data_IF_906963532335
#
_entry.id   IF_906963532335
#
_cell.length_a   1.000
_cell.length_b   1.000
_cell.length_c   1.000
_cell.angle_alpha   90.00
_cell.angle_beta   90.00
_cell.angle_gamma   90.00
#
_symmetry.space_group_name_H-M   'P 1'
#
loop_
_entity.id
_entity.type
_entity.pdbx_description
1 polymer ?
#
# COMPACT_ATOMS: atom_id res chain seq x y z
N UNK A 1 23.72 6.52 14.19
CA UNK A 1 22.34 5.54 14.98
C UNK A 1 22.27 4.41 14.22
N UNK A 2 22.33 3.35 14.42
CA UNK A 2 22.53 1.84 14.18
C UNK A 2 20.75 1.90 13.98
N UNK A 3 20.46 1.90 12.96
CA UNK A 3 18.93 2.12 12.39
C UNK A 3 18.44 0.55 12.58
N UNK A 4 19.04 -0.24 13.02
CA UNK A 4 18.27 -1.83 13.00
C UNK A 4 17.92 -2.05 14.99
N UNK A 5 18.71 -0.95 15.95
CA UNK A 5 18.16 -1.03 16.88
C UNK A 5 17.54 0.04 17.29
N UNK A 6 16.78 0.89 16.58
CA UNK A 6 15.45 1.85 16.84
C UNK A 6 14.73 1.13 17.76
N UNK A 7 14.19 1.64 19.00
CA UNK A 7 13.20 1.14 19.80
C UNK A 7 11.88 2.05 19.23
N UNK A 8 11.19 0.91 19.04
CA UNK A 8 9.74 1.64 18.55
C UNK A 8 8.68 2.31 19.40
N UNK A 9 8.78 2.21 20.68
CA UNK A 9 8.13 2.99 21.88
C UNK A 9 9.10 4.69 21.38
N UNK A 10 10.16 4.76 20.88
CA UNK A 10 10.49 6.09 21.13
C UNK A 10 9.94 6.82 20.03
N UNK A 11 9.12 6.36 19.03
CA UNK A 11 7.89 6.89 18.08
C UNK A 11 6.75 6.17 18.65
N UNK A 12 6.18 7.00 19.77
CA UNK A 12 5.12 7.09 20.54
C UNK A 12 4.45 8.21 21.05
N UNK A 13 3.20 8.33 20.53
CA UNK A 13 2.22 9.89 20.66
C UNK A 13 1.29 9.46 21.50
N UNK A 14 0.43 10.39 22.07
CA UNK A 14 -0.61 9.95 22.50
C UNK A 14 -1.91 10.33 21.38
N UNK A 15 -2.31 9.41 21.31
CA UNK A 15 -3.84 9.33 20.05
C UNK A 15 -4.97 9.25 20.87
N UNK A 16 -5.41 10.27 20.62
CA UNK A 16 -7.11 9.83 21.44
C UNK A 16 -7.71 9.56 20.35
N UNK A 17 -9.00 8.70 20.71
CA UNK A 17 -9.98 7.89 19.91
C UNK A 17 -11.15 8.51 19.46
N UNK A 18 -10.98 10.14 19.71
CA UNK A 18 -11.99 11.54 19.21
C UNK A 18 -11.08 12.15 18.07
N UNK A 19 -9.69 11.79 18.03
CA UNK A 19 -9.25 12.15 17.03
C UNK A 19 -8.63 11.35 15.68
N UNK A 20 -9.28 10.20 16.07
CA UNK A 20 -9.58 8.94 14.76
C UNK A 20 -10.62 9.32 14.03
N UNK A 21 -10.43 9.88 12.83
CA UNK A 21 -11.69 10.03 11.36
C UNK A 21 -12.61 8.44 11.23
N UNK A 22 -13.11 7.92 11.46
CA UNK A 22 -14.28 6.85 11.88
C UNK A 22 -15.03 6.95 10.02
N UNK A 23 -14.81 7.93 9.61
CA UNK A 23 -16.00 8.27 8.42
C UNK A 23 -15.06 9.44 7.48
N UNK A 24 -15.17 9.62 6.30
CA UNK A 24 -14.44 10.25 5.31
C UNK A 24 -15.55 11.70 6.12
N UNK A 25 -15.10 12.76 5.42
CA UNK A 25 -15.97 14.20 4.83
C UNK A 25 -16.99 13.96 3.98
N UNK A 26 -17.97 14.23 3.76
CA UNK A 26 -19.27 14.70 2.60
C UNK A 26 -18.01 14.87 1.51
N UNK A 27 -16.89 15.97 1.68
CA UNK A 27 -15.97 16.59 0.77
C UNK A 27 -14.79 16.29 0.87
N UNK A 28 -14.26 15.42 0.16
CA UNK A 28 -13.16 14.18 0.98
C UNK A 28 -11.60 15.29 0.85
N UNK A 29 -12.18 16.56 -0.51
CA UNK A 29 -10.86 17.54 -0.34
C UNK A 29 -10.57 18.66 0.39
N UNK A 30 -11.76 18.76 1.00
CA UNK A 30 -12.21 19.61 2.45
C UNK A 30 -11.57 19.51 3.42
N UNK A 31 -10.66 18.52 3.81
CA UNK A 31 -9.49 17.59 4.88
C UNK A 31 -8.56 18.78 5.25
N UNK A 32 -8.43 19.37 6.04
CA UNK A 32 -6.76 19.60 6.47
C UNK A 32 -6.21 19.23 5.94
N UNK A 33 -5.06 20.51 5.26
CA UNK A 33 -3.33 19.75 4.39
C UNK A 33 -2.65 20.47 5.62
N UNK A 34 -1.62 19.99 6.67
CA UNK A 34 -0.78 20.49 7.08
C UNK A 34 0.15 20.50 6.02
N UNK A 35 1.02 21.81 6.14
CA UNK A 35 2.32 22.36 5.49
C UNK A 35 3.54 22.00 6.60
N UNK A 36 4.22 21.06 6.14
CA UNK A 36 5.92 21.36 6.65
C UNK A 36 6.41 21.83 5.44
N UNK A 37 7.24 22.58 5.53
CA UNK A 37 8.10 23.32 4.51
C UNK A 37 9.67 23.74 5.03
N UNK A 38 10.90 23.03 4.76
CA UNK A 38 11.75 23.42 5.18
C UNK A 38 12.17 23.87 6.99
N UNK A 39 10.94 23.37 7.70
CA UNK A 39 11.35 23.08 9.62
C UNK A 39 10.54 23.99 9.86
N UNK A 40 9.11 24.70 8.64
CA UNK A 40 7.91 25.40 9.32
C UNK A 40 6.75 24.83 9.11
N UNK A 41 6.01 25.01 10.09
CA UNK A 41 5.11 24.06 10.00
C UNK A 41 3.52 25.41 9.92
N UNK A 42 2.62 24.96 8.89
CA UNK A 42 1.86 25.72 8.26
C UNK A 42 0.28 24.94 7.96
N UNK A 43 -0.98 25.32 7.92
CA UNK A 43 -1.95 24.27 7.59
C UNK A 43 -3.32 25.51 6.31
N UNK A 44 -3.59 24.28 5.77
CA UNK A 44 -4.37 25.02 4.06
C UNK A 44 -5.72 23.83 4.06
N UNK A 45 -5.97 23.80 3.35
CA UNK A 45 -7.27 22.90 2.91
C UNK A 45 -6.76 22.14 1.62
N UNK A 46 -6.64 20.69 1.54
CA UNK A 46 -6.35 20.14 0.75
C UNK A 46 -6.91 20.20 -0.68
N UNK A 47 -7.84 20.84 -1.18
CA UNK A 47 -8.68 21.44 -2.55
C UNK A 47 -7.31 22.74 -2.80
N UNK A 48 -6.55 23.02 -2.04
CA UNK A 48 -5.70 24.15 -2.42
C UNK A 48 -3.81 23.12 -2.46
N UNK A 49 -4.04 22.08 -2.58
CA UNK A 49 -2.61 21.74 -2.62
C UNK A 49 -1.68 21.64 -3.96
N UNK A 50 -2.18 21.73 -5.23
CA UNK A 50 -1.40 22.61 -6.02
C UNK A 50 -0.65 24.14 -5.87
N UNK A 51 -1.09 24.71 -5.23
CA UNK A 51 -0.24 26.30 -4.64
C UNK A 51 0.78 25.71 -3.95
N UNK A 52 1.07 25.25 -3.39
CA UNK A 52 2.23 24.00 -2.48
C UNK A 52 2.70 23.59 -3.54
N UNK A 53 2.86 23.00 -4.58
CA UNK A 53 3.43 22.10 -4.96
C UNK A 53 4.38 23.24 -6.56
N UNK A 54 5.53 22.64 -6.88
CA UNK A 54 6.62 23.34 -7.84
C UNK A 54 5.94 22.72 -9.01
N UNK A 55 5.85 23.86 -10.30
CA UNK A 55 5.33 23.88 -11.46
C UNK A 55 6.63 22.50 -12.18
N UNK A 56 5.59 21.71 -12.71
CA UNK A 56 6.43 21.29 -13.78
C UNK A 56 7.10 19.95 -12.94
N UNK A 57 6.65 19.47 -11.44
CA UNK A 57 7.01 18.48 -10.64
C UNK A 57 6.47 17.25 -10.97
N UNK A 58 6.73 16.37 -10.89
CA UNK A 58 6.12 14.74 -10.92
C UNK A 58 5.77 14.22 -9.88
N UNK A 59 3.94 14.26 -9.71
CA UNK A 59 3.64 13.36 -8.75
C UNK A 59 3.05 12.07 -9.45
N UNK A 60 3.70 10.82 -8.52
CA UNK A 60 3.13 9.18 -8.34
C UNK A 60 2.30 8.89 -7.52
N UNK A 61 1.33 8.30 -7.92
CA UNK A 61 0.14 7.76 -7.03
C UNK A 61 0.14 6.29 -7.41
N UNK A 62 -0.60 5.53 -6.36
CA UNK A 62 -0.51 3.95 -6.27
C UNK A 62 -2.05 3.66 -6.32
N UNK A 63 -2.10 3.00 -7.60
CA UNK A 63 -3.79 2.93 -8.71
C UNK A 63 -4.06 1.31 -7.75
N UNK A 64 -4.20 1.00 -6.72
CA UNK A 64 -4.80 -0.20 -6.18
C UNK A 64 -5.80 -0.29 -6.33
N UNK A 65 -7.00 -0.81 -6.20
CA UNK A 65 -8.31 -1.15 -6.03
C UNK A 65 -8.32 -1.92 -4.81
N UNK A 66 -8.99 -1.73 -3.64
CA UNK A 66 -9.58 -2.47 -2.72
C UNK A 66 -10.09 -3.83 -2.76
N UNK A 67 -9.83 -4.91 -3.27
CA UNK A 67 -10.81 -5.84 -3.29
C UNK A 67 -11.87 -6.38 -1.87
N UNK A 68 -12.90 -6.70 -2.09
CA UNK A 68 -13.96 -7.33 -0.64
C UNK A 68 -13.22 -8.51 -0.57
N UNK A 69 -12.22 -8.91 0.27
CA UNK A 69 -11.14 -9.97 0.91
C UNK A 69 -12.03 -10.21 2.05
N UNK A 70 -13.04 -10.03 2.75
CA UNK A 70 -13.75 -10.81 3.90
C UNK A 70 -14.33 -11.77 3.46
N UNK A 71 -14.81 -13.20 3.30
CA UNK A 71 -15.35 -13.60 3.18
C UNK A 71 -16.18 -14.48 4.74
N UNK A 72 -17.07 -14.78 4.74
CA UNK A 72 -17.90 -15.40 5.67
C UNK A 72 -18.92 -16.37 5.48
N UNK A 73 -18.46 -17.73 5.61
CA UNK A 73 -18.89 -18.49 6.18
C UNK A 73 -20.02 -19.38 7.28
N UNK A 74 -21.31 -19.77 7.06
CA UNK A 74 -21.87 -20.20 8.58
C UNK A 74 -22.21 -21.72 7.87
N UNK A 75 -21.84 -22.37 9.14
CA UNK A 75 -21.65 -23.77 9.38
C UNK A 75 -22.90 -24.43 9.96
N UNK A 76 -23.23 -25.62 9.67
CA UNK A 76 -24.63 -26.01 10.06
C UNK A 76 -24.72 -26.16 11.44
N UNK A 77 -24.06 -26.44 11.97
CA UNK A 77 -23.48 -25.40 13.64
C UNK A 77 -23.81 -24.15 14.17
N UNK A 78 -24.11 -23.47 13.29
CA UNK A 78 -24.38 -22.20 13.25
C UNK A 78 -22.83 -21.39 13.46
N UNK A 79 -21.68 -22.08 13.34
CA UNK A 79 -20.57 -21.46 13.64
C UNK A 79 -20.29 -20.30 12.14
N UNK A 80 -20.07 -18.86 12.64
CA UNK A 80 -19.22 -18.44 11.89
C UNK A 80 -17.99 -18.17 11.53
N UNK A 81 -17.40 -18.42 10.47
CA UNK A 81 -15.89 -18.62 10.02
C UNK A 81 -15.75 -17.40 9.04
N UNK A 82 -14.47 -16.45 9.33
CA UNK A 82 -13.76 -15.50 8.11
C UNK A 82 -12.68 -16.40 7.85
N UNK A 83 -12.84 -16.22 6.58
CA UNK A 83 -11.70 -16.45 5.68
C UNK A 83 -11.13 -14.94 5.24
N UNK A 84 -10.20 -14.65 5.53
CA UNK A 84 -9.56 -13.52 5.10
C UNK A 84 -8.35 -13.43 4.51
N UNK A 85 -9.09 -13.21 2.43
CA UNK A 85 -7.94 -13.41 1.91
C UNK A 85 -6.10 -12.30 1.72
N UNK A 86 -5.39 -13.00 2.05
CA UNK A 86 -4.10 -12.37 1.79
C UNK A 86 -3.14 -11.69 0.65
N UNK A 87 -2.83 -12.89 0.19
CA UNK A 87 -2.37 -13.20 -1.05
C UNK A 87 -2.95 -14.32 -1.69
N UNK A 88 -2.71 -13.90 -3.83
CA UNK A 88 -2.75 -15.25 -4.27
C UNK A 88 -1.47 -16.35 -4.30
N UNK A 89 -2.17 -17.53 -4.53
CA UNK A 89 -1.66 -18.78 -4.48
C UNK A 89 -1.55 -19.44 -5.41
N UNK A 90 -2.37 -19.60 -6.01
CA UNK A 90 -2.35 -20.38 -7.42
C UNK A 90 -3.48 -19.88 -8.39
N UNK A 91 -3.81 -19.44 -9.63
CA UNK A 91 -2.31 -18.70 -9.95
C UNK A 91 -1.53 -17.69 -9.01
N UNK A 92 -0.29 -17.59 -8.99
CA UNK A 92 0.17 -16.30 -8.12
C UNK A 92 0.06 -15.08 -8.42
N UNK A 93 -0.26 -14.80 -10.04
CA UNK A 93 -0.42 -13.41 -10.64
C UNK A 93 -1.67 -12.82 -10.34
N UNK A 94 -1.90 -11.71 -9.74
CA UNK A 94 -3.12 -10.87 -9.29
C UNK A 94 -3.96 -10.88 -10.63
N UNK A 95 -3.83 -10.39 -11.43
CA UNK A 95 -4.45 -10.11 -13.47
C UNK A 95 -5.47 -11.79 -12.94
N UNK A 96 -4.60 -12.34 -13.50
CA UNK A 96 -4.48 -14.27 -13.63
C UNK A 96 -5.64 -14.34 -12.50
N UNK A 97 -5.42 -14.64 -11.30
CA UNK A 97 -6.15 -14.60 -9.86
C UNK A 97 -7.78 -14.43 -10.23
N UNK A 98 -7.82 -13.11 -10.55
CA UNK A 98 -9.27 -12.65 -10.59
C UNK A 98 -10.17 -12.62 -11.76
N UNK A 99 -9.05 -13.23 -12.86
CA UNK A 99 -9.88 -13.86 -13.72
C UNK A 99 -10.20 -15.15 -14.24
N UNK A 100 -9.35 -15.95 -13.43
CA UNK A 100 -9.92 -17.20 -12.64
C UNK A 100 -11.75 -17.41 -12.98
N UNK A 101 -11.61 -18.83 -13.44
CA UNK A 101 -13.25 -19.32 -13.20
C UNK A 101 -12.53 -20.95 -12.69
N UNK A 102 -14.19 -21.16 -12.00
CA UNK A 102 -13.81 -22.63 -11.62
C UNK A 102 -13.63 -22.88 -10.19
N UNK A 103 -12.39 -22.67 -9.92
CA UNK A 103 -11.19 -22.95 -8.44
C UNK A 103 -10.00 -22.15 -8.88
N UNK A 104 -9.44 -21.62 -7.39
CA UNK A 104 -8.37 -21.25 -6.70
C UNK A 104 -7.84 -21.13 -5.91
N UNK A 105 -6.40 -20.76 -5.36
CA UNK A 105 -6.52 -21.02 -4.16
C UNK A 105 -5.42 -19.38 -3.68
N UNK A 106 -5.32 -19.52 -2.42
CA UNK A 106 -5.12 -18.18 -1.54
C UNK A 106 -4.57 -18.43 -0.43
N UNK A 107 -3.21 -17.43 0.20
CA UNK A 107 -2.88 -17.69 1.15
C UNK A 107 -3.91 -16.86 2.12
N UNK A 108 -4.78 -16.90 3.28
CA UNK A 108 -5.72 -16.84 3.81
C UNK A 108 -5.37 -16.26 5.64
N UNK A 109 -5.86 -15.76 6.58
CA UNK A 109 -6.11 -15.59 8.13
C UNK A 109 -7.28 -16.01 7.61
N UNK A 110 -7.93 -16.56 9.33
CA UNK A 110 -9.34 -17.34 9.45
C UNK A 110 -9.73 -17.02 11.03
N UNK A 111 -10.56 -16.62 10.62
CA UNK A 111 -11.26 -15.56 12.18
C UNK A 111 -12.11 -17.24 12.61
N UNK A 112 -12.20 -17.39 13.96
CA UNK A 112 -12.77 -18.97 14.67
C UNK A 112 -12.06 -20.03 13.89
N UNK A 113 -10.85 -20.37 13.59
CA UNK A 113 -10.34 -21.26 13.58
C UNK A 113 -10.32 -22.68 13.67
N UNK A 114 -10.62 -22.38 15.26
CA UNK A 114 -10.71 -23.95 16.18
C UNK A 114 -12.33 -24.34 16.11
N UNK A 115 -13.69 -23.51 15.25
CA UNK A 115 -14.43 -23.88 14.62
C UNK A 115 -14.10 -24.64 13.46
N UNK A 116 -13.43 -24.21 12.98
CA UNK A 116 -13.23 -25.21 11.51
C UNK A 116 -12.49 -26.52 11.54
N UNK A 117 -13.09 -27.59 11.35
CA UNK A 117 -12.43 -28.77 11.51
C UNK A 117 -12.20 -29.47 10.29
N UNK A 118 -11.72 -28.88 9.68
CA UNK A 118 -11.49 -29.67 7.90
C UNK A 118 -12.62 -29.76 6.74
N UNK A 119 -13.84 -29.95 7.68
CA UNK A 119 -14.89 -30.18 6.60
C UNK A 119 -14.93 -28.43 5.51
N UNK A 120 -15.64 -28.81 4.55
CA UNK A 120 -15.57 -28.18 3.10
C UNK A 120 -16.95 -26.63 3.52
N UNK A 121 -16.48 -25.98 3.81
CA UNK A 121 -17.35 -24.84 3.84
C UNK A 121 -18.01 -24.70 3.01
N UNK A 122 -19.45 -24.15 2.79
CA UNK A 122 -20.19 -24.34 1.14
C UNK A 122 -20.95 -22.50 1.87
N UNK A 123 -21.12 -21.81 0.77
CA UNK A 123 -22.29 -20.59 0.67
C UNK A 123 -22.65 -20.58 -0.65
N UNK A 124 -24.07 -20.74 -1.02
CA UNK A 124 -24.47 -20.26 -1.84
C UNK A 124 -25.39 -18.57 -2.39
N UNK A 125 -25.39 -18.04 -3.16
CA UNK A 125 -25.63 -16.57 -3.34
C UNK A 125 -25.97 -16.55 -4.30
N UNK A 126 -26.48 -15.34 -5.24
CA UNK A 126 -26.78 -14.68 -6.78
C UNK A 126 -25.38 -14.04 -7.15
N UNK A 127 -25.22 -14.74 -8.09
CA UNK A 127 -23.96 -13.37 -8.63
C UNK A 127 -24.52 -12.87 -10.49
N UNK A 128 -25.00 -11.81 -10.09
CA UNK A 128 -25.90 -11.30 -11.25
C UNK A 128 -26.81 -11.69 -11.63
N UNK A 129 -27.35 -12.54 -11.15
CA UNK A 129 -29.26 -13.38 -11.35
C UNK A 129 -29.24 -15.01 -11.27
N UNK A 130 -27.36 -15.01 -11.11
CA UNK A 130 -27.51 -16.89 -11.27
C UNK A 130 -26.90 -17.23 -9.46
N UNK A 131 -27.44 -18.67 -9.35
CA UNK A 131 -26.95 -18.95 -8.04
C UNK A 131 -25.74 -19.76 -8.23
N UNK A 132 -24.99 -19.27 -7.61
CA UNK A 132 -23.67 -20.16 -7.20
C UNK A 132 -23.37 -20.24 -5.60
N UNK A 133 -22.72 -21.76 -5.90
CA UNK A 133 -22.27 -22.12 -4.70
C UNK A 133 -20.38 -22.13 -4.72
N UNK A 134 -19.71 -21.24 -3.69
CA UNK A 134 -18.63 -21.30 -3.71
C UNK A 134 -18.44 -22.09 -2.17
N UNK A 135 -17.50 -23.22 -2.45
CA UNK A 135 -16.93 -23.78 -1.58
C UNK A 135 -15.63 -23.52 -1.17
N UNK A 136 -15.01 -23.69 0.03
CA UNK A 136 -13.74 -23.51 0.87
C UNK A 136 -13.29 -24.47 1.62
N UNK A 137 -12.13 -24.97 1.23
CA UNK A 137 -11.35 -26.08 1.38
C UNK A 137 -9.67 -25.48 2.23
N UNK A 138 -10.05 -25.47 3.77
CA UNK A 138 -8.45 -25.58 4.12
C UNK A 138 -7.46 -26.47 3.95
N UNK A 139 -6.38 -26.39 3.72
CA UNK A 139 -5.15 -27.02 3.19
C UNK A 139 -3.97 -27.00 4.23
N UNK A 140 -3.16 -26.62 3.90
CA UNK A 140 -1.69 -26.97 5.07
C UNK A 140 -1.83 -24.90 5.34
N UNK A 141 -0.67 -25.40 6.52
CA UNK A 141 -0.88 -24.22 7.52
C UNK A 141 0.62 -23.75 7.01
N UNK A 142 0.67 -22.16 6.34
CA UNK A 142 1.88 -21.41 5.81
C UNK A 142 2.25 -20.58 6.64
N UNK A 143 2.59 -21.05 8.36
CA UNK A 143 3.55 -19.68 8.97
C UNK A 143 2.09 -19.28 10.06
N UNK A 144 1.65 -18.15 9.85
CA UNK A 144 1.43 -17.23 10.25
C UNK A 144 -0.73 -16.78 9.41
N UNK A 145 -0.55 -17.89 8.38
CA UNK A 145 -1.42 -18.17 7.14
C UNK A 145 -1.80 -19.30 6.70
N UNK A 146 -2.88 -19.74 6.20
CA UNK A 146 -3.30 -21.09 6.13
C UNK A 146 -3.62 -21.36 4.15
N UNK A 147 -3.40 -22.38 3.33
CA UNK A 147 -3.76 -22.06 2.12
C UNK A 147 -5.27 -22.43 2.05
N UNK A 148 -6.07 -21.81 1.57
CA UNK A 148 -7.55 -22.22 1.36
C UNK A 148 -7.66 -22.04 0.01
N UNK A 149 -7.85 -23.69 -0.75
CA UNK A 149 -8.71 -23.98 -1.98
C UNK A 149 -10.43 -23.28 -2.15
N UNK A 150 -10.00 -22.33 -3.09
CA UNK A 150 -11.53 -22.21 -3.07
C UNK A 150 -12.30 -23.01 -4.77
N UNK A 151 -13.41 -23.05 -4.85
CA UNK A 151 -13.97 -23.85 -6.22
C UNK A 151 -15.77 -23.23 -6.07
N UNK A 152 -16.21 -23.04 -7.33
CA UNK A 152 -17.78 -23.01 -7.48
C UNK A 152 -18.37 -23.51 -8.73
N UNK A 153 -19.67 -23.70 -8.89
CA UNK A 153 -19.93 -24.44 -9.72
C UNK A 153 -20.54 -24.05 -11.29
N UNK A 154 -20.33 -22.72 -11.22
CA UNK A 154 -20.19 -21.89 -12.44
C UNK A 154 -18.73 -21.48 -12.76
N UNK A 155 -18.59 -22.21 -14.05
CA UNK A 155 -17.22 -22.03 -14.58
C UNK A 155 -17.19 -20.72 -15.83
N UNK A 156 -18.79 -19.85 -15.76
CA UNK A 156 -18.46 -18.79 -16.64
C UNK A 156 -18.43 -17.37 -15.67
N UNK A 157 -18.46 -17.54 -14.05
CA UNK A 157 -18.24 -16.53 -13.17
C UNK A 157 -16.61 -16.57 -13.00
N UNK A 158 -16.50 -15.31 -13.11
CA UNK A 158 -15.05 -15.61 -12.63
C UNK A 158 -14.55 -14.99 -10.71
N UNK A 159 -13.54 -14.84 -10.43
CA UNK A 159 -13.30 -14.67 -8.93
C UNK A 159 -13.55 -13.89 -8.82
N UNK A 160 -12.93 -12.15 -9.64
CA UNK A 160 -13.47 -11.29 -9.20
C UNK A 160 -14.92 -10.76 -8.65
N UNK A 161 -15.61 -11.58 -9.53
CA UNK A 161 -17.44 -11.63 -9.74
C UNK A 161 -18.03 -12.03 -8.56
N UNK A 162 -17.46 -13.05 -7.79
CA UNK A 162 -17.56 -13.66 -6.52
C UNK A 162 -17.26 -12.93 -5.71
N UNK A 163 -16.64 -12.39 -5.75
CA UNK A 163 -15.91 -11.31 -4.61
C UNK A 163 -16.69 -10.22 -4.37
N UNK A 164 -16.85 -9.54 -5.55
CA UNK A 164 -17.76 -8.27 -5.48
C UNK A 164 -19.12 -8.82 -5.05
N UNK A 165 -19.42 -9.88 -5.19
CA UNK A 165 -20.86 -10.55 -4.68
C UNK A 165 -21.24 -10.68 -3.28
N UNK A 166 -19.89 -11.51 -2.76
CA UNK A 166 -20.43 -12.58 -1.46
C UNK A 166 -19.15 -11.78 -0.52
N UNK A 167 -18.30 -11.25 -0.66
CA UNK A 167 -17.03 -10.63 -0.10
C UNK A 167 -17.50 -9.25 0.93
N UNK A 168 -17.12 -9.03 1.53
CA UNK A 168 -16.83 -7.88 2.30
C UNK A 168 -15.40 -6.96 2.55
N UNK A 169 -15.67 -5.37 2.13
CA UNK A 169 -14.81 -4.77 2.40
C UNK A 169 -14.11 -4.61 3.32
N UNK A 170 -12.72 -5.16 3.42
CA UNK A 170 -11.75 -4.83 4.84
C UNK A 170 -11.46 -3.66 5.27
N UNK A 171 -12.29 -2.86 6.24
CA UNK A 171 -11.47 -1.41 6.74
C UNK A 171 -10.72 -2.14 7.53
N UNK A 172 -9.87 -0.80 8.13
CA UNK A 172 -8.98 -0.57 9.19
C UNK A 172 -9.12 -1.08 10.33
N UNK A 173 -8.96 -2.08 11.57
CA UNK A 173 -9.50 -2.31 12.98
C UNK A 173 -9.40 -1.04 13.67
N UNK A 174 -8.89 -0.06 13.54
CA UNK A 174 -8.64 1.16 14.83
C UNK A 174 -10.03 2.43 14.37
N UNK A 175 -10.54 1.68 13.14
CA UNK A 175 -11.87 2.40 12.57
C UNK A 175 -13.09 2.08 13.94
N UNK A 176 -12.86 1.06 14.20
CA UNK A 176 -13.38 0.18 15.50
C UNK A 176 -14.98 0.45 15.27
N UNK A 177 -15.48 0.05 14.36
CA UNK A 177 -17.12 -0.03 13.81
C UNK A 177 -16.89 -1.16 12.33
N UNK A 178 -18.39 -1.13 12.34
CA UNK A 178 -18.42 -3.02 11.02
C UNK A 178 -18.17 -2.14 9.65
N UNK A 179 -17.50 -2.45 8.76
CA UNK A 179 -18.02 -2.22 7.86
C UNK A 179 -19.29 -1.67 6.93
N UNK A 180 -19.04 -0.67 6.17
CA UNK A 180 -21.02 0.17 5.42
C UNK A 180 -20.90 -0.35 4.06
N UNK A 181 -22.06 -0.12 3.57
CA UNK A 181 -22.32 -0.09 2.06
C UNK A 181 -21.42 0.87 1.55
N UNK A 182 -21.17 1.86 1.75
CA UNK A 182 -20.50 2.78 1.93
C UNK A 182 -19.28 3.25 1.16
N UNK A 183 -18.76 2.10 2.05
CA UNK A 183 -17.22 2.31 1.98
C UNK A 183 -16.61 1.53 0.88
N UNK A 184 -17.24 0.67 0.29
CA UNK A 184 -17.19 0.37 -0.76
C UNK A 184 -17.11 1.33 -2.01
N UNK A 185 -17.15 2.46 -2.08
CA UNK A 185 -16.83 3.49 -2.53
C UNK A 185 -15.57 4.76 -1.91
N UNK A 186 -15.97 4.75 -0.39
CA UNK A 186 -15.55 6.10 0.41
C UNK A 186 -13.83 5.30 0.59
N UNK A 187 -13.66 4.48 0.81
CA UNK A 187 -12.74 3.38 0.87
C UNK A 187 -11.90 2.89 -0.30
N UNK A 188 -12.21 3.76 -1.33
CA UNK A 188 -11.31 3.77 -2.46
C UNK A 188 -10.73 5.23 -2.88
N UNK A 189 -10.11 5.11 -3.60
CA UNK A 189 -9.35 6.46 -4.66
C UNK A 189 -10.03 6.58 -5.64
N UNK A 190 -10.20 7.68 -6.39
CA UNK A 190 -10.94 8.34 -7.73
C UNK A 190 -10.43 7.48 -8.88
N UNK A 191 -8.92 7.32 -8.61
CA UNK A 191 -8.04 6.38 -9.79
C UNK A 191 -7.67 5.27 -9.85
N UNK A 192 -8.25 4.66 -8.62
CA UNK A 192 -8.25 3.08 -7.94
C UNK A 192 -8.60 2.46 -9.36
N UNK A 193 -7.41 1.49 -9.97
CA UNK A 193 -7.67 0.47 -11.01
C UNK A 193 -7.94 -0.77 -11.04
N UNK A 194 -6.11 -1.25 -10.55
CA UNK A 194 -5.89 -2.53 -10.21
C UNK A 194 -6.19 -3.33 -8.96
N UNK A 195 -7.37 -3.94 -9.06
CA UNK A 195 -7.74 -4.94 -8.21
C UNK A 195 -6.55 -5.48 -7.62
N UNK A 196 -6.96 -5.88 -5.76
CA UNK A 196 -5.73 -6.88 -5.97
C UNK A 196 -5.25 -6.22 -4.15
N UNK A 197 -5.40 -4.98 -3.55
CA UNK A 197 -4.98 -4.52 -2.25
C UNK A 197 -6.10 -4.68 -1.50
N UNK A 198 -5.83 -5.10 -0.24
CA UNK A 198 -6.76 -5.34 0.97
C UNK A 198 -6.94 -4.07 2.02
N UNK A 199 -6.35 -2.89 1.80
CA UNK A 199 -6.16 -1.87 2.12
C UNK A 199 -5.75 -0.85 0.90
N UNK A 200 -6.50 0.46 1.26
CA UNK A 200 -6.28 1.56 0.29
C UNK A 200 -5.41 2.14 0.77
N UNK A 201 -4.77 2.88 -0.57
CA UNK A 201 -3.81 4.08 -0.72
C UNK A 201 -3.91 5.49 0.28
N UNK A 202 -4.46 5.41 1.45
CA UNK A 202 -5.48 6.38 1.68
C UNK A 202 -5.08 7.67 1.72
N UNK A 203 -3.80 8.38 1.69
CA UNK A 203 -3.68 9.55 1.50
C UNK A 203 -3.92 10.28 0.01
N UNK A 204 -4.55 9.07 -1.14
CA UNK A 204 -4.92 9.40 -2.07
C UNK A 204 -6.46 9.69 -1.69
N UNK A 205 -7.42 9.43 -0.77
CA UNK A 205 -8.35 9.14 -0.43
C UNK A 205 -8.80 10.98 -0.60
N UNK A 206 -7.85 11.63 -0.51
CA UNK A 206 -8.17 12.96 -0.26
C UNK A 206 -8.52 14.08 -1.51
N UNK A 207 -7.90 13.17 -2.91
CA UNK A 207 -8.00 13.90 -3.94
C UNK A 207 -9.41 13.06 -4.56
N UNK A 208 -9.81 14.68 -5.51
CA UNK A 208 -11.17 14.91 -6.50
C UNK A 208 -11.03 14.57 -7.50
N UNK A 209 -11.60 14.32 -8.74
CA UNK A 209 -11.15 14.71 -9.89
C UNK A 209 -10.72 16.60 -10.11
N UNK A 210 -11.58 16.89 -9.33
CA UNK A 210 -11.54 18.66 -9.49
C UNK A 210 -10.13 18.86 -8.97
N UNK A 211 -9.80 18.69 -8.02
CA UNK A 211 -8.36 18.83 -7.27
C UNK A 211 -6.92 17.79 -8.59
N UNK A 212 -7.21 17.01 -9.00
CA UNK A 212 -6.48 16.11 -9.99
C UNK A 212 -6.31 17.34 -11.55
N UNK A 213 -7.99 17.71 -11.76
CA UNK A 213 -8.00 18.65 -12.59
C UNK A 213 -6.81 19.89 -12.75
N UNK A 214 -7.24 20.53 -10.91
CA UNK A 214 -6.29 21.51 -10.70
C UNK A 214 -5.09 21.66 -10.74
N UNK A 215 -4.55 20.02 -10.65
CA UNK A 215 -2.62 19.85 -10.80
C UNK A 215 -2.43 20.00 -12.08
N UNK A 216 -3.42 19.27 -12.91
CA UNK A 216 -3.05 19.52 -14.41
C UNK A 216 -2.83 20.53 -15.04
N UNK A 217 -3.64 21.61 -14.37
CA UNK A 217 -3.73 23.28 -15.14
C UNK A 217 -2.80 23.84 -14.58
N UNK A 218 -2.01 23.23 -13.56
CA UNK A 218 -0.52 23.84 -12.68
C UNK A 218 0.93 23.27 -13.16
N UNK A 219 0.32 22.78 -14.15
CA UNK A 219 1.66 21.98 -14.89
C UNK A 219 1.93 20.53 -14.35
N UNK A 220 1.22 19.84 -12.88
CA UNK A 220 1.85 19.02 -12.15
C UNK A 220 1.65 17.37 -13.28
N UNK A 221 2.87 17.09 -14.01
CA UNK A 221 2.95 15.82 -14.58
C UNK A 221 2.50 14.62 -13.18
N UNK A 222 1.15 13.51 -13.72
CA UNK A 222 0.95 12.83 -12.77
C UNK A 222 1.10 11.19 -13.76
N UNK A 223 1.51 10.50 -12.78
CA UNK A 223 2.24 9.16 -12.90
C UNK A 223 1.51 7.72 -12.00
N UNK A 224 1.00 7.12 -12.36
CA UNK A 224 0.34 5.85 -11.20
C UNK A 224 1.85 4.30 -11.44
N UNK A 225 1.91 4.35 -10.10
CA UNK A 225 2.23 2.91 -9.68
C UNK A 225 1.12 1.98 -8.95
N UNK A 226 1.75 0.45 -9.14
CA UNK A 226 0.96 -0.52 -8.53
C UNK A 226 1.45 -1.31 -7.67
N UNK A 227 1.12 -1.02 -6.35
CA UNK A 227 1.34 -1.70 -5.09
C UNK A 227 0.29 -2.08 -4.32
N UNK A 228 0.64 -3.69 -4.26
CA UNK A 228 -0.47 -4.71 -4.08
C UNK A 228 -0.29 -4.43 -2.13
N UNK A 229 -0.97 -4.01 -1.60
CA UNK A 229 -0.90 -3.27 -0.05
C UNK A 229 -1.78 -4.77 0.35
N UNK A 230 -1.01 -5.36 1.21
CA UNK A 230 -1.51 -6.10 2.17
C UNK A 230 -1.76 -6.62 3.16
N UNK A 231 -2.46 -7.14 4.20
CA UNK A 231 -3.15 -7.14 5.20
C UNK A 231 -2.10 -7.02 6.30
N UNK A 232 -0.88 -6.99 6.31
CA UNK A 232 0.07 -6.82 7.63
C UNK A 232 -0.04 -5.18 7.80
N UNK A 233 -0.54 -4.23 6.89
CA UNK A 233 -0.20 -2.81 7.10
C UNK A 233 -1.12 -2.64 8.49
N UNK A 234 -2.11 -3.34 8.46
CA UNK A 234 -2.88 -2.96 9.74
C UNK A 234 -2.41 -3.59 11.26
N UNK A 235 -1.26 -4.29 10.99
CA UNK A 235 -0.67 -4.89 12.67
C UNK A 235 0.25 -3.62 12.96
N UNK A 236 0.43 -3.41 14.24
CA UNK A 236 0.98 -2.68 14.95
C UNK A 236 2.47 -3.55 15.26
N UNK A 237 3.91 -2.78 14.77
CA UNK A 237 4.81 -3.21 15.32
C UNK A 237 5.10 -3.91 16.84
N UNK A 238 4.98 -5.06 17.56
CA UNK A 238 5.14 -5.74 18.66
C UNK A 238 6.11 -6.06 19.31
N UNK A 239 7.75 -6.04 18.12
CA UNK A 239 9.10 -6.28 18.70
C UNK A 239 9.55 -4.72 19.55
N UNK A 240 10.39 -5.42 20.52
CA UNK A 240 11.26 -3.64 20.86
C UNK A 240 11.95 -3.06 19.85
N UNK A 241 12.78 -3.63 19.22
CA UNK A 241 13.37 -3.43 18.28
C UNK A 241 13.14 -3.71 17.23
N UNK A 242 13.21 -2.73 15.60
CA UNK A 242 12.73 -2.35 14.59
C UNK A 242 13.38 -3.79 13.97
N UNK A 243 14.59 -3.98 14.34
CA UNK A 243 14.95 -5.05 13.79
C UNK A 243 14.62 -7.03 14.06
N UNK A 244 13.51 -6.70 14.93
CA UNK A 244 13.01 -8.24 15.34
C UNK A 244 11.25 -8.38 14.46
N UNK A 245 11.27 -7.16 13.96
CA UNK A 245 9.78 -6.36 13.15
C UNK A 245 10.32 -7.15 11.77
N UNK A 246 9.09 -8.06 11.09
CA UNK A 246 9.26 -8.70 9.81
C UNK A 246 8.17 -7.78 8.82
N UNK A 247 8.59 -7.20 7.73
CA UNK A 247 7.97 -6.88 7.13
C UNK A 247 7.05 -7.78 6.02
N UNK A 248 6.32 -7.36 5.34
CA UNK A 248 5.19 -8.16 4.68
C UNK A 248 5.73 -7.68 3.48
N UNK A 249 6.00 -9.04 2.12
CA UNK A 249 6.47 -8.76 0.87
C UNK A 249 4.79 -8.13 0.25
N UNK A 250 5.32 -7.02 -0.40
CA UNK A 250 4.25 -6.58 -1.19
C UNK A 250 4.49 -6.41 -2.92
N UNK A 251 4.07 -6.77 -3.27
CA UNK A 251 3.98 -6.94 -5.13
C UNK A 251 3.91 -5.52 -5.86
N UNK A 252 4.77 -5.36 -6.62
CA UNK A 252 5.09 -4.02 -7.22
C UNK A 252 4.66 -4.31 -9.20
N UNK A 253 3.71 -3.42 -9.45
CA UNK A 253 4.12 -3.26 -11.04
C UNK A 253 4.48 -1.91 -11.06
N UNK A 254 5.53 -1.47 -12.59
CA UNK A 254 5.72 -0.36 -12.98
C UNK A 254 5.54 -0.03 -14.14
N UNK A 255 5.01 0.77 -15.44
CA UNK A 255 5.11 0.76 -16.32
C UNK A 255 6.22 1.37 -16.72
N UNK A 256 6.67 1.17 -18.18
CA UNK A 256 7.85 2.09 -19.09
C UNK A 256 7.43 3.36 -18.89
N UNK A 257 6.32 3.98 -19.58
CA UNK A 257 5.53 5.36 -19.75
C UNK A 257 6.58 5.96 -18.15
N UNK A 258 5.85 5.16 -17.15
CA UNK A 258 6.16 5.99 -15.41
C UNK A 258 7.63 6.18 -15.52
N UNK A 259 8.30 5.59 -15.87
CA UNK A 259 9.97 4.93 -15.78
C UNK A 259 10.81 6.12 -16.87
N UNK A 260 10.20 6.24 -17.63
CA UNK A 260 10.39 7.39 -19.21
C UNK A 260 10.12 8.87 -18.49
N UNK A 261 9.08 8.99 -17.51
CA UNK A 261 8.90 10.41 -16.87
C UNK A 261 9.39 10.58 -15.90
N UNK A 262 10.14 9.11 -15.25
CA UNK A 262 10.64 9.46 -13.89
C UNK A 262 12.35 10.07 -14.52
N UNK A 263 12.91 9.36 -15.73
CA UNK A 263 13.78 10.07 -16.55
C UNK A 263 14.11 11.48 -17.01
N UNK A 264 12.88 11.69 -17.49
CA UNK A 264 12.62 12.83 -17.62
C UNK A 264 12.23 14.06 -16.29
N UNK A 265 11.79 13.55 -15.42
CA UNK A 265 12.01 14.62 -14.00
C UNK A 265 13.46 14.41 -13.33
N UNK A 266 14.33 14.10 -13.75
CA UNK A 266 15.67 13.50 -13.03
C UNK A 266 15.76 12.45 -11.98
N UNK A 267 14.65 11.40 -12.10
CA UNK A 267 14.42 10.64 -11.01
C UNK A 267 14.21 11.20 -9.54
N UNK A 268 13.27 12.59 -10.13
CA UNK A 268 12.48 13.29 -8.70
C UNK A 268 11.12 12.86 -8.86
N UNK A 269 10.50 13.03 -7.61
CA UNK A 269 9.22 12.72 -7.37
C UNK A 269 8.56 13.19 -6.28
N UNK A 270 7.06 13.44 -6.07
CA UNK A 270 6.41 13.69 -5.45
C UNK A 270 5.50 12.63 -4.85
N UNK A 271 5.68 11.45 -3.61
CA UNK A 271 4.86 10.22 -3.73
C UNK A 271 3.62 10.60 -3.21
N UNK A 272 2.62 10.17 -3.15
CA UNK A 272 1.30 10.19 -2.80
C UNK A 272 1.05 8.79 -1.67
N UNK A 273 1.10 9.51 -0.35
CA UNK A 273 1.15 8.11 0.33
C UNK A 273 2.48 6.92 -0.10
N UNK A 274 2.64 6.62 1.28
CA UNK A 274 3.69 5.65 1.96
C UNK A 274 4.12 4.43 1.37
N UNK A 275 2.66 4.03 0.27
CA UNK A 275 2.86 2.85 -0.49
C UNK A 275 3.83 3.43 -1.77
N UNK A 276 3.67 4.25 -2.48
CA UNK A 276 4.16 5.20 -3.39
C UNK A 276 5.86 5.75 -3.07
N UNK A 277 6.00 5.54 -1.90
CA UNK A 277 7.11 5.91 -1.46
C UNK A 277 8.11 4.49 -1.36
N UNK A 278 7.25 3.75 -0.76
CA UNK A 278 7.93 2.21 -0.90
C UNK A 278 8.34 1.67 -2.10
N UNK A 279 7.10 2.13 -3.32
CA UNK A 279 7.75 1.45 -4.60
C UNK A 279 8.72 2.11 -5.41
N UNK A 280 8.43 3.66 -5.14
CA UNK A 280 9.82 4.48 -5.27
C UNK A 280 11.07 4.31 -5.32
N UNK A 281 11.59 4.07 -4.24
CA UNK A 281 12.73 3.89 -3.44
C UNK A 281 12.83 2.29 -3.38
N UNK A 282 12.07 1.47 -3.69
CA UNK A 282 12.45 0.29 -4.10
C UNK A 282 13.28 0.32 -5.60
N UNK A 283 12.62 1.29 -6.22
CA UNK A 283 12.88 1.17 -8.18
C UNK A 283 14.48 1.72 -7.95
N UNK A 284 14.75 2.26 -6.88
CA UNK A 284 16.03 2.75 -6.92
C UNK A 284 17.24 1.71 -6.51
N UNK A 285 16.60 0.88 -5.64
CA UNK A 285 17.44 -0.62 -5.39
C UNK A 285 17.34 -1.84 -6.51
N UNK A 286 16.87 -1.55 -6.97
CA UNK A 286 16.21 -2.49 -8.64
C UNK A 286 17.05 -2.42 -9.30
N UNK A 287 17.31 -1.30 -9.73
CA UNK A 287 18.22 -0.33 -10.49
C UNK A 287 19.56 -0.62 -10.21
N UNK A 288 19.75 -0.83 -8.51
CA UNK A 288 21.30 -0.90 -8.82
C UNK A 288 21.84 -2.07 -9.05
N UNK A 289 21.00 -2.78 -8.92
CA UNK A 289 20.85 -4.59 -8.75
C UNK A 289 21.57 -4.60 -10.15
N UNK A 290 20.74 -4.01 -11.06
CA UNK A 290 20.76 -4.33 -12.72
C UNK A 290 22.49 -3.21 -13.41
N UNK A 291 22.85 -2.28 -12.36
CA UNK A 291 24.31 -1.91 -13.07
C UNK A 291 25.29 -3.40 -13.16
N UNK A 292 24.92 -4.17 -12.25
CA UNK A 292 25.94 -5.22 -12.21
C UNK A 292 25.37 -6.33 -13.28
N UNK A 293 23.87 -6.57 -13.46
CA UNK A 293 23.68 -7.39 -14.63
C UNK A 293 21.98 -7.57 -14.83
N UNK A 294 21.75 -7.34 -16.41
CA UNK A 294 20.72 -6.96 -16.93
C UNK A 294 19.87 -8.36 -16.84
N UNK A 295 20.37 -9.42 -16.85
CA UNK A 295 19.86 -10.95 -16.75
C UNK A 295 19.17 -11.33 -15.59
N UNK A 296 19.10 -10.59 -14.60
CA UNK A 296 18.25 -10.81 -13.54
C UNK A 296 16.94 -11.49 -13.79
N UNK A 297 16.63 -11.96 -12.93
CA UNK A 297 15.14 -12.72 -12.82
C UNK A 297 13.84 -11.27 -12.09
N UNK A 298 12.76 -11.28 -12.08
CA UNK A 298 11.89 -10.85 -11.76
C UNK A 298 12.19 -10.96 -9.91
N UNK A 299 12.22 -12.44 -9.80
CA UNK A 299 12.49 -12.38 -8.15
C UNK A 299 13.68 -12.42 -7.49
N UNK A 300 15.07 -12.49 -7.87
CA UNK A 300 16.24 -11.76 -8.21
C UNK A 300 16.29 -10.09 -7.84
N UNK A 301 15.15 -9.43 -8.25
CA UNK A 301 15.07 -7.78 -8.05
C UNK A 301 14.25 -7.90 -7.01
N UNK A 302 13.79 -8.65 -6.22
CA UNK A 302 13.07 -8.24 -4.69
C UNK A 302 13.94 -7.85 -4.26
N UNK A 303 13.64 -6.71 -3.39
CA UNK A 303 14.06 -5.40 -2.22
C UNK A 303 14.26 -6.03 -1.12
N UNK A 304 14.95 -6.76 -0.14
CA UNK A 304 14.71 -7.27 1.00
C UNK A 304 14.63 -6.06 2.00
N UNK A 305 14.30 -6.57 3.43
CA UNK A 305 14.03 -5.52 4.32
C UNK A 305 15.23 -4.04 4.41
N UNK A 306 15.99 -5.25 5.17
CA UNK A 306 17.15 -4.52 5.31
C UNK A 306 18.31 -3.91 3.93
N UNK A 307 18.29 -4.25 2.79
CA UNK A 307 19.03 -4.36 1.58
C UNK A 307 19.65 -2.45 1.83
N UNK A 308 18.51 -1.58 2.42
CA UNK A 308 19.07 -0.08 2.12
C UNK A 308 20.10 -0.13 2.83
N UNK A 309 20.52 -0.97 3.98
CA UNK A 309 21.45 -0.21 4.92
C UNK A 309 22.65 -0.96 5.41
N UNK A 310 22.22 -2.58 4.47
CA UNK A 310 23.36 -3.11 4.52
C UNK A 310 23.91 -4.27 2.90
N UNK A 311 25.05 -4.86 2.63
CA UNK A 311 24.90 -5.72 1.79
C UNK A 311 25.96 -5.36 0.76
N UNK A 312 25.63 -6.08 -0.59
CA UNK A 312 26.31 -5.44 -1.49
C UNK A 312 25.38 -4.32 -2.28
N UNK A 313 24.11 -4.90 -2.50
CA UNK A 313 23.49 -3.40 -3.22
C UNK A 313 23.70 -2.32 -2.50
N UNK A 314 23.78 -2.27 -1.06
CA UNK A 314 23.95 -1.14 -0.18
C UNK A 314 25.48 -0.55 -0.51
N UNK A 315 26.28 -1.02 -0.50
CA UNK A 315 28.02 -0.80 -1.10
C UNK A 315 27.96 -0.12 -2.50
N UNK A 316 26.82 -0.84 -3.33
CA UNK A 316 26.82 -0.86 -4.67
C UNK A 316 26.75 1.06 -5.18
N UNK A 317 25.05 0.71 -4.40
CA UNK A 317 24.15 2.21 -3.92
C UNK A 317 25.13 3.46 -3.77
N UNK A 318 26.46 3.71 -3.30
CA UNK A 318 27.12 5.17 -3.21
C UNK A 318 27.87 4.99 -4.54
N UNK A 319 27.78 4.10 -5.33
CA UNK A 319 28.24 4.41 -7.11
C UNK A 319 27.26 4.41 -8.05
N UNK A 320 25.94 4.56 -7.54
CA UNK A 320 24.84 4.56 -8.83
C UNK A 320 23.89 5.98 -8.38
N UNK A 321 23.60 6.69 -9.29
CA UNK A 321 22.91 7.74 -9.22
C UNK A 321 21.46 7.11 -9.42
N UNK A 322 20.33 7.87 -8.83
CA UNK A 322 19.15 7.72 -8.85
C UNK A 322 18.55 7.50 -10.34
N UNK A 323 18.77 8.53 -11.15
CA UNK A 323 18.64 8.48 -12.68
C UNK A 323 18.87 7.48 -13.12
N UNK A 324 20.47 7.06 -13.00
CA UNK A 324 20.81 5.93 -14.26
C UNK A 324 20.60 4.49 -12.96
N UNK A 325 19.95 4.45 -12.30
CA UNK A 325 19.43 2.97 -11.34
C UNK A 325 18.09 3.21 -12.32
N UNK A 326 17.59 4.18 -12.68
CA UNK A 326 15.96 4.46 -13.15
C UNK A 326 16.30 3.75 -14.98
N UNK A 327 17.39 4.25 -15.41
CA UNK A 327 17.90 3.99 -16.85
C UNK A 327 18.06 2.95 -16.85
N UNK A 328 18.90 2.07 -15.63
CA UNK A 328 19.16 0.82 -16.00
C UNK A 328 17.64 -0.29 -15.79
N UNK A 329 16.66 -0.10 -15.39
CA UNK A 329 15.72 -0.51 -14.66
C UNK A 329 15.16 -0.40 -16.79
N UNK A 330 14.85 0.40 -17.34
CA UNK A 330 14.41 0.78 -18.53
C UNK A 330 15.10 -0.02 -19.59
N UNK A 331 16.31 -0.30 -19.38
CA UNK A 331 17.26 -0.53 -20.20
C UNK A 331 17.26 -2.24 -20.29
N UNK A 332 16.71 -3.04 -18.81
CA UNK A 332 16.59 -4.09 -18.85
C UNK A 332 14.94 -4.73 -19.06
N UNK A 333 14.15 -3.61 -19.31
CA UNK A 333 13.09 -4.01 -19.92
C UNK A 333 13.40 -4.19 -21.57
N UNK A 334 14.05 -2.81 -22.29
CA UNK A 334 14.58 -3.48 -23.66
C UNK A 334 15.15 -4.30 -23.80
N UNK A 335 15.93 -4.95 -22.77
CA UNK A 335 16.68 -6.30 -23.12
C UNK A 335 15.76 -7.70 -22.98
N UNK A 336 14.60 -7.25 -22.27
CA UNK A 336 14.08 -8.60 -21.98
C UNK A 336 12.47 -8.45 -23.06
N UNK A 337 12.12 -7.35 -23.26
CA UNK A 337 10.73 -6.64 -24.26
C UNK A 337 9.58 -6.63 -23.57
N UNK A 338 10.15 -6.10 -22.32
CA UNK A 338 9.07 -5.90 -21.68
C UNK A 338 8.62 -4.49 -21.17
N UNK A 339 6.74 -4.44 -21.19
CA UNK A 339 6.26 -3.07 -20.82
C UNK A 339 6.27 -2.51 -19.78
N UNK A 340 6.21 -3.62 -18.69
CA UNK A 340 6.56 -3.21 -17.27
C UNK A 340 7.22 -3.98 -16.20
N UNK A 341 7.98 -3.37 -15.05
CA UNK A 341 8.56 -3.76 -14.29
C UNK A 341 7.40 -4.50 -13.24
N UNK A 342 7.82 -6.36 -12.83
CA UNK A 342 7.21 -6.54 -11.72
C UNK A 342 8.38 -7.45 -11.34
N UNK A 343 8.19 -7.29 -9.86
CA UNK A 343 8.84 -7.08 -8.55
C UNK A 343 8.20 -7.43 -7.45
N UNK A 344 8.84 -7.52 -6.26
CA UNK A 344 8.08 -7.35 -5.00
C UNK A 344 9.56 -7.15 -3.91
N UNK A 345 8.79 -6.04 -2.91
CA UNK A 345 9.31 -5.32 -1.81
C UNK A 345 8.97 -5.80 -0.63
N UNK A 346 10.27 -5.62 0.33
CA UNK A 346 10.28 -5.41 2.00
C UNK A 346 10.90 -4.67 2.52
N UNK A 347 11.16 -3.42 1.81
CA UNK A 347 11.60 -2.27 2.14
C UNK A 347 11.52 -1.60 3.53
N UNK A 348 11.76 -2.02 4.32
CA UNK A 348 11.66 -0.35 5.68
C UNK A 348 12.52 0.83 4.95
N UNK A 349 11.68 1.29 5.51
CA UNK A 349 12.15 2.73 5.79
C UNK A 349 12.32 3.46 7.15
N UNK A 350 13.51 3.65 7.67
CA UNK A 350 13.36 4.15 8.83
C UNK A 350 14.30 5.41 9.02
N UNK A 351 14.72 6.11 10.43
CA UNK A 351 15.59 7.05 10.37
C UNK A 351 17.07 6.27 10.31
N UNK A 352 17.82 7.30 9.43
CA UNK A 352 18.89 7.05 9.08
C UNK A 352 19.06 6.85 7.70
N UNK A 353 18.02 6.58 6.93
CA UNK A 353 17.57 6.14 5.67
C UNK A 353 17.43 7.57 4.32
N UNK A 354 18.22 7.25 3.64
CA UNK A 354 18.71 8.63 2.78
C UNK A 354 17.88 8.58 1.42
N UNK A 355 16.80 9.18 1.27
CA UNK A 355 15.56 9.15 0.64
C UNK A 355 16.46 9.32 -1.21
N UNK A 356 16.46 8.60 -1.74
CA UNK A 356 17.22 8.64 -3.37
C UNK A 356 16.03 9.58 -4.27
N UNK A 357 15.04 9.51 -4.57
CA UNK A 357 13.74 9.11 -5.58
C UNK A 357 12.69 10.36 -5.03
N UNK A 358 12.38 10.25 -3.65
CA UNK A 358 11.16 11.23 -3.23
C UNK A 358 11.97 12.48 -2.83
N UNK A 359 11.02 13.36 -2.84
CA UNK A 359 11.38 14.44 -2.66
C UNK A 359 10.48 15.72 -1.80
N UNK A 360 8.99 14.73 -2.23
CA UNK A 360 7.59 15.11 -1.54
C UNK A 360 7.26 14.01 -1.22
N UNK A 361 6.52 14.20 0.16
CA UNK A 361 5.30 13.43 0.39
C UNK A 361 4.21 13.70 0.80
N UNK A 362 3.09 13.52 0.03
CA UNK A 362 1.43 13.61 0.41
C UNK A 362 1.48 12.41 1.51
N UNK A 363 1.21 13.04 2.61
CA UNK A 363 0.29 11.73 3.42
C UNK A 363 -0.35 12.00 4.57
N UNK A 364 -1.08 10.97 5.11
CA UNK A 364 -1.94 11.22 6.33
C UNK A 364 -1.09 10.82 7.92
N UNK A 365 -1.98 11.24 9.07
CA UNK A 365 -1.22 11.02 10.50
C UNK A 365 -1.03 9.37 10.67
N UNK A 366 -0.28 8.99 10.77
CA UNK A 366 0.03 7.42 11.21
C UNK A 366 0.09 7.17 12.40
N UNK A 367 -0.36 5.86 13.04
CA UNK A 367 -0.87 5.22 14.41
C UNK A 367 1.11 5.35 15.01
N UNK A 368 0.66 5.63 16.32
CA UNK A 368 1.54 5.57 17.23
C UNK A 368 2.56 4.13 17.11
N UNK A 369 4.03 4.26 17.35
CA UNK A 369 4.72 3.09 16.55
C UNK A 369 4.46 1.72 15.67
N UNK A 370 4.18 2.71 14.63
CA UNK A 370 4.28 2.19 13.51
C UNK A 370 5.56 2.35 12.55
N UNK A 371 6.07 1.25 11.95
CA UNK A 371 6.63 1.67 10.92
C UNK A 371 6.43 2.52 9.50
N UNK A 372 4.99 2.94 9.85
CA UNK A 372 4.84 4.21 9.25
C UNK A 372 5.31 5.42 9.28
N UNK A 373 5.24 5.77 10.96
CA UNK A 373 5.61 6.82 11.63
C UNK A 373 7.00 7.28 11.12
N UNK A 374 8.33 5.99 11.35
CA UNK A 374 9.33 5.72 10.95
C UNK A 374 9.95 5.95 9.63
N UNK A 375 8.96 5.84 8.80
CA UNK A 375 9.01 6.53 6.98
C UNK A 375 8.83 7.77 7.28
N UNK A 376 8.13 8.42 7.78
CA UNK A 376 7.80 9.92 8.08
C UNK A 376 9.22 10.40 8.99
N UNK A 377 9.25 9.75 9.81
CA UNK A 377 10.40 10.55 10.82
C UNK A 377 11.61 10.73 9.93
N UNK A 378 12.07 9.20 9.11
CA UNK A 378 13.10 9.44 8.29
C UNK A 378 13.13 10.79 7.43
N UNK A 379 12.47 10.74 6.51
CA UNK A 379 11.62 11.85 5.57
C UNK A 379 11.81 13.31 6.25
N UNK A 380 11.68 13.74 7.83
CA UNK A 380 11.53 14.78 7.74
C UNK A 380 13.03 15.08 9.00
N UNK A 381 14.04 13.86 8.73
CA UNK A 381 15.23 13.83 9.55
C UNK A 381 15.43 13.91 11.27
N UNK A 382 13.57 13.42 12.04
CA UNK A 382 13.43 13.03 13.04
C UNK A 382 12.59 14.42 13.60
N UNK A 383 11.81 15.30 12.70
CA UNK A 383 11.16 16.70 12.93
C UNK A 383 9.53 16.16 13.15
N UNK A 384 9.59 14.87 13.52
CA UNK A 384 8.00 14.23 13.49
C UNK A 384 7.02 14.71 14.29
N UNK A 385 7.84 14.90 15.28
CA UNK A 385 7.37 15.39 16.66
C UNK A 385 6.34 16.80 16.45
N UNK A 386 7.25 17.74 15.92
CA UNK A 386 6.90 19.16 15.03
C UNK A 386 5.43 18.87 15.22
N UNK A 387 5.64 18.04 13.35
CA UNK A 387 4.27 18.00 13.14
C UNK A 387 3.21 17.82 13.69
N UNK A 388 3.34 16.14 14.48
CA UNK A 388 2.09 15.69 15.21
C UNK A 388 2.08 16.55 16.10
N UNK A 389 2.73 17.10 17.12
CA UNK A 389 1.97 17.93 18.00
C UNK A 389 1.08 19.30 17.40
N UNK A 390 1.85 19.66 16.49
CA UNK A 390 0.76 20.61 16.06
C UNK A 390 -0.31 20.25 15.47
N UNK A 391 -0.37 19.08 14.90
CA UNK A 391 -1.55 18.66 14.03
C UNK A 391 -2.32 18.47 15.30
N UNK A 392 -1.97 17.90 16.68
CA UNK A 392 -2.65 17.64 17.99
C UNK A 392 -3.45 18.76 18.32
N UNK A 393 -2.54 19.24 18.40
CA UNK A 393 -2.87 20.99 18.94
C UNK A 393 -4.04 22.17 18.04
N UNK A 394 -3.97 21.62 16.63
CA UNK A 394 -4.79 22.41 15.77
C UNK A 394 -6.19 21.42 15.28
N UNK A 395 -6.77 20.62 16.11
CA UNK A 395 -8.18 20.28 15.31
C UNK A 395 -7.79 18.89 14.59
N UNK A 396 -6.41 18.75 13.95
CA UNK A 396 -6.60 18.19 12.64
C UNK A 396 -6.93 16.33 13.33
N UNK A 397 -7.41 15.51 12.12
CA UNK A 397 -8.10 14.03 12.34
C UNK A 397 -7.19 13.22 11.88
N UNK A 398 -7.06 12.07 12.40
CA UNK A 398 -6.08 11.19 12.33
C UNK A 398 -6.37 9.98 11.24
N UNK A 399 -5.22 9.33 10.87
CA UNK A 399 -5.40 8.12 9.91
C UNK A 399 -6.26 7.90 8.43
N UNK A 400 -6.50 7.22 8.27
CA UNK A 400 -7.23 6.53 6.60
C UNK A 400 -8.30 7.90 6.09
N UNK A 401 -9.10 8.66 7.36
CA UNK A 401 -9.91 8.95 7.33
C UNK A 401 -9.77 10.47 7.18
N UNK A 402 -8.48 10.91 8.23
CA UNK A 402 -7.87 11.81 8.79
C UNK A 402 -7.75 12.87 7.60
N UNK A 403 -7.39 13.93 8.51
CA UNK A 403 -6.76 15.15 7.24
C UNK A 403 -4.88 14.76 6.79
N UNK A 404 -4.89 15.66 5.75
CA UNK A 404 -3.11 15.14 5.43
C UNK A 404 -2.35 16.16 5.37
N UNK A 405 -1.18 15.32 5.07
CA UNK A 405 -0.20 16.37 5.58
C UNK A 405 0.25 16.63 3.92
N UNK A 406 1.61 17.67 3.59
CA UNK A 406 2.58 17.71 2.66
C UNK A 406 3.60 17.95 3.17
N UNK A 407 4.36 17.06 2.92
CA UNK A 407 5.77 17.42 3.78
C UNK A 407 7.31 17.61 2.95
N UNK A 408 7.71 18.46 2.77
CA UNK A 408 8.78 19.25 2.19
C UNK A 408 10.22 19.42 2.97
N UNK A 409 11.15 18.43 3.03
CA UNK A 409 12.17 18.60 4.10
C UNK A 409 13.11 19.55 3.82
#
# INVERSE_FOLDING_TARGET
METKRIHIKDYNYSLPDERIAKFPLAQRDHSKLLLYKHGEVSEDVFYNIQNHLPEGALMVFNNTKVIQARLHFRKSTGALIEVFLLEPYVPADYEQMFQTTGSCSWLCMIGNLKKWKGETLRRTFDVKGREVTLNAERREDVGKSYRVDFSWDDNTVSFAELLDSVGELPIPPYLNRETQESDKTTYQTVYSKIKGSVAAPTAGLHFTSDVLASLDNHGIDREEVTLHVGAGTFKPVKSEEIQDHEMHTEYICVHRQTLEKLIKHNACAIAVGTTSVRTLESLYYMGVKLEKNLDLSEDELHVCQWEPYEGETFEMAANVTPLKAIQNILAYLDRHSLNSLHSSTQIIIAPGYEYKIVKMLVTNFHQPQSTLLLLVSAFLHGDWHKIYDYALAHDFRFLSYGDSSLLIP
#
